data_IF_383135068098
#
_entry.id   IF_383135068098
#
_cell.length_a   1.000
_cell.length_b   1.000
_cell.length_c   1.000
_cell.angle_alpha   90.00
_cell.angle_beta   90.00
_cell.angle_gamma   90.00
#
_symmetry.space_group_name_H-M   'P 1'
#
loop_
_entity.id
_entity.type
_entity.pdbx_description
1 polymer ?
#
# COMPACT_ATOMS: atom_id res chain seq x y z
N UNK A 1 -21.63 4.92 -10.24
CA UNK A 1 -21.91 3.19 -9.77
C UNK A 1 -21.49 3.28 -8.00
N UNK A 2 -20.91 3.91 -7.44
CA UNK A 2 -20.43 3.80 -5.79
C UNK A 2 -22.13 3.96 -5.17
N UNK A 3 -22.69 5.01 -5.59
CA UNK A 3 -23.94 5.05 -4.73
C UNK A 3 -25.05 4.41 -5.09
N UNK A 4 -24.96 3.22 -6.01
CA UNK A 4 -25.93 2.00 -6.27
C UNK A 4 -25.81 0.93 -5.64
N UNK A 5 -24.51 0.63 -5.13
CA UNK A 5 -24.01 -0.44 -4.16
C UNK A 5 -23.62 -0.03 -2.86
N UNK A 6 -23.64 0.89 -2.48
CA UNK A 6 -23.87 1.59 -1.11
C UNK A 6 -22.05 1.46 -0.43
N UNK A 7 -21.02 1.60 -1.32
CA UNK A 7 -19.57 1.63 -1.45
C UNK A 7 -19.00 2.96 -1.98
N UNK A 8 -18.31 3.27 -0.79
CA UNK A 8 -17.38 4.23 -0.77
C UNK A 8 -16.23 3.70 -1.67
N UNK A 9 -15.97 4.27 -3.35
CA UNK A 9 -15.08 3.87 -4.05
C UNK A 9 -13.48 4.14 -3.78
N UNK A 10 -13.48 5.34 -2.85
CA UNK A 10 -12.03 6.27 -2.56
C UNK A 10 -11.87 5.72 -0.88
N UNK A 11 -13.02 4.97 -0.77
CA UNK A 11 -12.34 4.89 0.76
C UNK A 11 -12.48 3.27 0.95
N UNK A 12 -12.87 1.89 -0.30
CA UNK A 12 -12.86 0.70 -0.08
C UNK A 12 -11.93 0.14 -1.12
N UNK A 13 -10.73 0.03 -0.57
CA UNK A 13 -9.60 -0.69 -1.54
C UNK A 13 -10.20 -1.81 -2.21
N UNK A 14 -11.05 -2.91 -1.56
CA UNK A 14 -11.24 -3.79 -2.51
C UNK A 14 -12.09 -3.26 -3.69
N UNK A 15 -12.86 -2.38 -3.81
CA UNK A 15 -13.76 -2.08 -4.76
C UNK A 15 -13.00 -1.55 -5.83
N UNK A 16 -11.55 -0.82 -5.29
CA UNK A 16 -10.16 -0.64 -6.80
C UNK A 16 -9.40 -1.81 -6.93
N UNK A 17 -9.56 -3.01 -6.48
CA UNK A 17 -8.97 -4.20 -6.87
C UNK A 17 -10.01 -4.49 -8.40
N UNK A 18 -11.25 -4.17 -7.80
CA UNK A 18 -11.98 -4.66 -9.05
C UNK A 18 -12.08 -3.65 -10.33
N UNK A 19 -11.88 -2.03 -10.25
CA UNK A 19 -11.08 -1.57 -11.14
C UNK A 19 -9.70 -2.09 -11.95
N UNK A 20 -8.92 -2.65 -10.92
CA UNK A 20 -7.78 -3.21 -11.22
C UNK A 20 -8.21 -4.20 -12.28
N UNK A 21 -9.00 -4.85 -11.97
CA UNK A 21 -9.77 -6.07 -12.45
C UNK A 21 -10.38 -5.85 -14.34
N UNK A 22 -11.08 -5.02 -13.69
CA UNK A 22 -11.83 -3.60 -15.17
C UNK A 22 -10.57 -3.11 -16.07
N UNK A 23 -9.17 -3.27 -15.62
CA UNK A 23 -8.74 -2.60 -16.57
C UNK A 23 -8.51 -1.08 -16.47
N UNK A 24 -9.10 0.11 -15.59
CA UNK A 24 -9.68 1.32 -15.40
C UNK A 24 -8.41 2.27 -15.65
N UNK A 25 -9.07 3.04 -16.46
CA UNK A 25 -7.73 4.16 -16.81
C UNK A 25 -8.02 5.19 -16.13
N UNK A 26 -9.36 5.71 -15.92
CA UNK A 26 -9.77 6.60 -14.90
C UNK A 26 -10.27 6.57 -13.49
N UNK A 27 -10.14 6.64 -12.67
CA UNK A 27 -11.09 7.08 -11.70
C UNK A 27 -12.49 7.19 -11.29
N UNK A 28 -12.96 8.22 -12.14
CA UNK A 28 -14.22 8.46 -11.99
C UNK A 28 -15.33 7.69 -13.05
N UNK A 29 -15.05 7.24 -13.73
CA UNK A 29 -15.66 6.11 -14.39
C UNK A 29 -15.28 5.10 -15.29
N UNK A 30 -15.84 4.01 -15.27
CA UNK A 30 -15.70 2.85 -15.91
C UNK A 30 -16.87 2.74 -17.62
N UNK A 31 -15.69 2.42 -18.34
CA UNK A 31 -17.02 1.58 -19.65
C UNK A 31 -17.05 0.43 -19.54
N UNK A 32 -18.82 0.34 -20.42
CA UNK A 32 -19.10 -1.19 -20.34
C UNK A 32 -18.14 -2.26 -20.47
N UNK A 33 -17.41 -1.73 -21.38
CA UNK A 33 -16.15 -2.91 -21.95
C UNK A 33 -15.22 -3.25 -20.78
N UNK A 34 -14.33 -2.50 -19.93
CA UNK A 34 -14.03 -2.28 -18.58
C UNK A 34 -14.70 -2.90 -17.82
N UNK A 35 -16.09 -2.76 -17.08
CA UNK A 35 -16.95 -3.45 -16.38
C UNK A 35 -17.02 -4.69 -16.46
N UNK A 36 -17.18 -5.66 -18.13
CA UNK A 36 -17.50 -6.63 -18.52
C UNK A 36 -15.94 -7.77 -18.50
N UNK A 37 -15.23 -6.89 -18.67
CA UNK A 37 -13.86 -7.26 -18.36
C UNK A 37 -13.23 -7.64 -17.02
N UNK A 38 -13.70 -6.79 -16.26
CA UNK A 38 -13.56 -7.17 -14.82
C UNK A 38 -14.43 -8.20 -14.26
N UNK A 39 -15.48 -8.39 -14.65
CA UNK A 39 -16.36 -9.59 -14.24
C UNK A 39 -16.02 -11.00 -14.65
N UNK A 40 -15.44 -10.98 -16.10
CA UNK A 40 -14.86 -12.13 -16.92
C UNK A 40 -13.49 -12.44 -16.15
N UNK A 41 -12.52 -11.26 -15.56
CA UNK A 41 -11.56 -11.55 -14.88
C UNK A 41 -11.32 -12.36 -13.52
N UNK A 42 -12.79 -12.08 -13.08
CA UNK A 42 -13.24 -12.73 -11.67
C UNK A 42 -14.11 -13.84 -12.20
N UNK A 43 -14.12 -14.51 -13.09
CA UNK A 43 -15.39 -15.16 -13.03
C UNK A 43 -16.51 -14.54 -12.49
N UNK A 44 -17.43 -13.58 -12.14
CA UNK A 44 -18.33 -13.50 -12.35
C UNK A 44 -19.34 -12.88 -12.95
N UNK A 45 -20.65 -12.80 -12.68
CA UNK A 45 -21.79 -12.35 -13.59
C UNK A 45 -22.73 -10.71 -12.98
N UNK A 46 -21.96 -10.74 -11.90
CA UNK A 46 -23.16 -9.68 -10.75
C UNK A 46 -22.02 -9.09 -10.21
N UNK A 47 -22.11 -7.72 -9.65
CA UNK A 47 -21.05 -6.85 -8.96
C UNK A 47 -21.59 -7.81 -7.53
N UNK A 48 -22.96 -8.59 -7.15
CA UNK A 48 -23.12 -9.14 -5.96
C UNK A 48 -22.09 -10.01 -5.95
N UNK A 49 -22.05 -11.45 -7.00
CA UNK A 49 -20.76 -11.90 -7.08
C UNK A 49 -19.43 -11.78 -7.11
N UNK A 50 -18.63 -10.61 -7.19
CA UNK A 50 -17.95 -10.19 -7.14
C UNK A 50 -17.57 -9.46 -5.88
N UNK A 51 -18.94 -8.69 -5.01
CA UNK A 51 -18.40 -8.40 -3.17
C UNK A 51 -18.15 -10.09 -2.87
N UNK A 52 -19.23 -10.93 -2.68
CA UNK A 52 -18.89 -11.99 -2.34
C UNK A 52 -17.40 -12.97 -2.33
N UNK A 53 -16.66 -12.24 -3.82
CA UNK A 53 -15.48 -12.96 -3.91
C UNK A 53 -14.46 -12.31 -3.38
N UNK A 54 -14.84 -10.66 -2.94
CA UNK A 54 -14.02 -10.15 -2.32
C UNK A 54 -13.31 -10.20 -0.96
N UNK A 55 -14.31 -10.84 -0.48
CA UNK A 55 -13.89 -11.51 1.07
C UNK A 55 -13.20 -12.57 0.87
N UNK A 56 -12.94 -13.25 -0.12
CA UNK A 56 -11.93 -14.81 -0.15
C UNK A 56 -10.77 -14.36 -0.79
N UNK A 57 -10.50 -12.73 -1.79
CA UNK A 57 -9.35 -12.27 -1.96
C UNK A 57 -8.90 -11.81 -0.80
N UNK A 58 -9.22 -11.28 0.01
CA UNK A 58 -9.05 -10.32 1.00
C UNK A 58 -8.45 -11.52 2.18
N UNK A 59 -8.79 -12.28 2.87
CA UNK A 59 -8.11 -13.57 3.32
C UNK A 59 -6.98 -14.15 2.52
N UNK A 60 -7.02 -14.31 1.19
CA UNK A 60 -6.08 -14.38 0.34
C UNK A 60 -4.50 -13.59 0.54
N UNK A 61 -4.63 -12.42 0.59
CA UNK A 61 -3.98 -11.17 0.58
C UNK A 61 -2.38 -10.92 2.38
N UNK A 62 -3.25 -11.80 3.58
CA UNK A 62 -3.27 -11.85 4.73
C UNK A 62 -1.40 -12.30 4.60
N UNK A 63 -1.31 -13.29 4.07
CA UNK A 63 0.35 -14.12 3.89
C UNK A 63 1.07 -12.90 3.53
N UNK A 64 0.98 -12.16 2.29
CA UNK A 64 1.82 -11.25 1.61
C UNK A 64 2.80 -11.92 0.95
N UNK A 65 2.51 -13.49 0.56
CA UNK A 65 3.01 -14.86 -0.20
C UNK A 65 3.30 -14.34 -0.97
N UNK A 66 3.99 -14.77 -2.30
CA UNK A 66 4.55 -14.27 -3.49
C UNK A 66 3.57 -14.13 -4.53
N UNK A 67 2.89 -13.62 -4.31
CA UNK A 67 1.20 -13.20 -5.32
C UNK A 67 1.64 -12.38 -6.01
N UNK A 68 1.96 -12.06 -7.24
CA UNK A 68 2.25 -11.33 -8.28
C UNK A 68 0.88 -10.62 -8.87
N UNK A 69 -0.60 -11.47 -8.44
CA UNK A 69 -1.66 -10.37 -8.29
C UNK A 69 -1.62 -9.66 -7.87
N UNK A 70 -1.51 -9.90 -6.58
CA UNK A 70 -1.20 -9.02 -4.90
C UNK A 70 -0.45 -7.53 -5.48
N UNK A 71 1.04 -7.98 -6.33
CA UNK A 71 2.12 -7.11 -6.25
C UNK A 71 1.58 -6.09 -7.59
N UNK A 72 0.96 -6.60 -8.43
CA UNK A 72 0.53 -5.63 -9.25
C UNK A 72 -1.02 -4.84 -8.82
N UNK A 73 -1.88 -5.17 -8.52
CA UNK A 73 -2.55 -4.36 -7.93
C UNK A 73 -2.23 -3.47 -7.07
N UNK A 74 -1.22 -3.81 -6.11
CA UNK A 74 -0.92 -3.14 -5.33
C UNK A 74 0.20 -1.27 -5.48
N UNK A 75 0.75 -1.77 -7.30
CA UNK A 75 1.36 -0.99 -7.74
C UNK A 75 0.50 -0.15 -8.89
N UNK A 76 -0.71 -0.50 -9.18
CA UNK A 76 -1.48 0.01 -10.08
C UNK A 76 -2.30 1.07 -8.89
N UNK A 77 -2.41 0.70 -7.65
CA UNK A 77 -3.30 2.14 -6.94
C UNK A 77 -2.33 3.32 -6.53
N UNK A 78 -1.09 2.91 -6.44
CA UNK A 78 0.02 4.18 -7.04
C UNK A 78 -0.55 5.32 -8.31
N UNK A 79 -0.28 4.30 -9.58
CA UNK A 79 -0.20 4.54 -10.47
C UNK A 79 -1.70 5.18 -10.88
N UNK A 80 -2.72 4.65 -10.61
CA UNK A 80 -4.07 5.25 -10.68
C UNK A 80 -4.42 6.20 -9.98
N UNK A 81 -4.48 6.36 -8.93
CA UNK A 81 -4.36 7.40 -8.20
C UNK A 81 -3.66 8.78 -8.59
N UNK A 82 -2.37 8.40 -8.85
CA UNK A 82 -1.62 9.91 -10.01
C UNK A 82 -1.56 10.29 -10.71
N UNK A 83 -2.56 9.69 -11.37
CA UNK A 83 -2.53 8.91 -12.82
C UNK A 83 -1.98 9.40 -13.54
N UNK A 84 -0.51 9.18 -13.44
CA UNK A 84 0.96 9.05 -14.11
C UNK A 84 1.34 7.38 -14.46
N UNK A 85 2.07 8.23 -15.69
CA UNK A 85 2.58 7.00 -16.26
C UNK A 85 4.48 7.22 -16.74
N UNK A 86 5.28 6.10 -17.10
CA UNK A 86 6.75 5.67 -17.12
C UNK A 86 7.66 6.68 -16.25
N UNK A 87 8.39 7.76 -17.07
CA UNK A 87 8.65 9.36 -16.02
C UNK A 87 8.62 10.00 -15.09
N UNK A 88 6.50 10.40 -14.92
CA UNK A 88 6.11 10.75 -14.37
C UNK A 88 5.52 10.51 -13.38
N UNK A 89 5.75 9.28 -13.33
CA UNK A 89 5.34 8.31 -12.20
C UNK A 89 6.42 8.58 -11.11
N UNK A 90 7.71 8.72 -11.54
CA UNK A 90 9.13 8.89 -10.48
C UNK A 90 8.44 10.24 -9.71
N UNK A 91 8.48 11.15 -10.10
CA UNK A 91 8.30 12.67 -9.68
C UNK A 91 6.90 12.84 -8.97
N UNK A 92 6.33 11.50 -8.67
CA UNK A 92 4.92 12.20 -8.16
C UNK A 92 5.09 11.65 -7.14
N UNK A 93 3.73 11.87 -5.87
CA UNK A 93 3.83 11.37 -4.48
C UNK A 93 2.27 11.14 -4.29
N UNK A 94 2.30 10.13 -3.69
CA UNK A 94 0.54 9.37 -3.36
C UNK A 94 0.60 10.12 -1.58
N UNK A 95 -0.24 11.51 -1.80
CA UNK A 95 -0.63 11.87 -0.77
C UNK A 95 -0.97 10.93 0.64
N UNK A 96 -0.48 11.49 2.30
CA UNK A 96 -1.00 10.74 3.22
C UNK A 96 -2.06 10.41 3.67
N UNK A 97 -3.44 10.92 3.12
CA UNK A 97 -4.30 10.53 3.13
C UNK A 97 -4.61 9.19 2.52
N UNK A 98 -4.43 9.10 1.01
CA UNK A 98 -4.95 7.67 0.30
C UNK A 98 -3.48 6.76 0.78
N UNK A 99 -2.31 6.95 0.95
CA UNK A 99 -1.53 5.59 1.88
C UNK A 99 -2.16 5.51 3.00
N UNK A 100 -2.58 6.10 3.63
CA UNK A 100 -3.59 5.73 5.06
C UNK A 100 -4.43 4.77 5.11
N UNK A 101 -5.58 5.16 3.99
CA UNK A 101 -6.74 4.52 3.75
C UNK A 101 -5.76 3.04 2.89
N UNK A 102 -5.35 3.17 2.12
CA UNK A 102 -4.72 1.82 1.50
C UNK A 102 -3.85 0.93 2.37
N UNK A 103 -2.80 1.58 3.62
CA UNK A 103 -2.46 0.77 4.05
C UNK A 103 -3.16 0.19 5.68
N UNK A 104 -4.20 0.84 5.73
CA UNK A 104 -5.10 0.13 6.94
C UNK A 104 -5.91 -1.19 5.97
N UNK A 105 -6.32 -0.52 5.11
CA UNK A 105 -7.09 -1.48 4.37
C UNK A 105 -6.11 -3.40 3.76
N UNK A 106 -4.99 -3.04 3.43
CA UNK A 106 -4.31 -4.02 2.82
C UNK A 106 -3.46 -4.81 3.85
N UNK A 107 -2.57 -3.68 4.72
CA UNK A 107 -1.86 -4.36 5.86
C UNK A 107 -2.21 -4.20 7.22
N UNK A 108 -3.45 -4.44 7.79
CA UNK A 108 -4.00 -4.70 8.76
C UNK A 108 -3.13 -5.01 10.31
N UNK A 109 -2.57 -6.41 9.17
CA UNK A 109 -2.18 -7.56 10.14
C UNK A 109 -0.97 -7.26 10.60
N UNK A 110 -0.47 -5.98 9.97
CA UNK A 110 1.17 -5.47 10.37
C UNK A 110 0.98 -4.35 11.66
N UNK A 111 0.84 -4.73 12.86
CA UNK A 111 1.25 -3.88 14.35
C UNK A 111 1.89 -2.68 13.24
N UNK A 112 2.94 -2.88 12.86
CA UNK A 112 3.93 -1.50 12.59
C UNK A 112 3.38 -0.45 11.50
N UNK A 113 2.27 -0.84 10.78
CA UNK A 113 1.51 -0.16 10.01
C UNK A 113 0.76 1.07 10.65
N UNK A 114 0.38 1.31 11.38
CA UNK A 114 -0.32 2.08 12.53
C UNK A 114 1.11 2.92 12.85
N UNK A 115 2.12 2.56 13.57
CA UNK A 115 3.46 3.47 13.62
C UNK A 115 3.71 4.17 12.69
N UNK A 116 3.96 3.67 11.43
CA UNK A 116 4.25 3.95 10.37
C UNK A 116 3.25 5.25 9.69
N UNK A 117 2.16 5.05 9.87
CA UNK A 117 1.12 5.50 9.47
C UNK A 117 1.10 7.49 10.82
N UNK A 118 1.58 6.74 11.53
CA UNK A 118 1.67 8.14 12.12
C UNK A 118 3.15 8.75 12.18
N UNK A 119 3.90 8.12 11.87
CA UNK A 119 5.60 8.56 11.39
C UNK A 119 5.12 9.29 10.36
N UNK A 120 4.52 8.94 9.51
CA UNK A 120 4.40 9.71 8.00
C UNK A 120 3.29 10.98 8.79
N UNK A 121 2.50 10.89 9.25
CA UNK A 121 1.79 12.33 9.46
C UNK A 121 2.41 13.13 10.18
N UNK A 122 2.96 12.75 11.18
CA UNK A 122 3.99 13.90 11.79
C UNK A 122 4.97 14.32 11.06
N UNK A 123 5.59 14.05 10.06
CA UNK A 123 5.71 14.63 8.82
C UNK A 123 5.12 15.34 7.97
N UNK A 124 3.85 15.18 8.09
CA UNK A 124 3.12 15.82 7.05
C UNK A 124 3.66 15.44 5.53
N UNK A 125 4.04 14.42 4.79
CA UNK A 125 4.44 13.65 4.01
C UNK A 125 3.61 12.45 3.42
N UNK A 126 3.51 12.43 1.82
CA UNK A 126 3.19 10.75 1.45
C UNK A 126 4.18 10.30 0.80
N UNK A 127 3.81 9.39 0.47
CA UNK A 127 4.44 8.18 -0.47
C UNK A 127 4.82 8.35 -2.01
N UNK A 128 6.79 8.76 -2.39
CA UNK A 128 7.27 8.73 -3.33
C UNK A 128 7.14 6.98 -3.88
N UNK A 129 7.07 7.50 -5.78
CA UNK A 129 7.39 5.94 -5.90
C UNK A 129 8.03 4.84 -5.73
N UNK A 130 9.55 5.58 -5.72
CA UNK A 130 10.02 4.29 -5.09
C UNK A 130 9.78 3.97 -3.33
N UNK A 131 9.86 4.71 -2.32
CA UNK A 131 9.14 4.19 -1.26
C UNK A 131 7.84 3.77 -1.47
N UNK A 132 6.76 3.71 -2.19
CA UNK A 132 5.77 2.95 -2.40
C UNK A 132 6.47 1.16 -2.96
N UNK A 133 6.91 1.24 -3.95
CA UNK A 133 7.09 -0.18 -4.83
C UNK A 133 8.12 -0.52 -3.82
N UNK A 134 8.81 -0.09 -2.91
CA UNK A 134 10.01 -0.62 -1.75
C UNK A 134 9.27 -1.53 -0.69
N UNK A 135 8.70 -0.48 0.18
CA UNK A 135 7.69 -0.48 0.82
C UNK A 135 6.98 -2.02 0.93
N UNK A 136 6.54 -2.55 0.11
CA UNK A 136 5.93 -3.95 0.05
C UNK A 136 6.81 -4.86 0.58
N UNK A 137 8.16 -4.76 -0.45
CA UNK A 137 9.27 -5.75 0.40
C UNK A 137 9.87 -5.61 1.92
N UNK A 138 10.11 -4.65 2.37
CA UNK A 138 10.08 -3.93 3.55
C UNK A 138 8.72 -4.61 3.93
N UNK A 139 7.73 -4.55 4.16
CA UNK A 139 6.69 -5.43 4.66
C UNK A 139 6.75 -7.43 4.91
N UNK A 140 7.31 -7.69 3.86
CA UNK A 140 7.72 -9.01 3.81
C UNK A 140 8.64 -9.22 4.76
N UNK A 141 10.14 -8.62 4.62
CA UNK A 141 11.30 -8.93 5.26
C UNK A 141 10.85 -8.48 6.44
N UNK A 142 10.88 -7.49 7.16
CA UNK A 142 10.90 -6.72 8.29
C UNK A 142 9.38 -6.29 9.10
N UNK A 143 8.43 -6.83 8.50
CA UNK A 143 6.90 -5.99 8.78
C UNK A 143 6.83 -7.25 10.34
N UNK A 144 7.30 -8.44 10.54
CA UNK A 144 6.65 -9.11 11.35
C UNK A 144 7.49 -8.91 12.83
N UNK A 145 9.16 -9.04 12.59
CA UNK A 145 10.24 -8.37 13.27
C UNK A 145 10.67 -7.37 13.72
N UNK A 146 10.51 -6.45 12.84
CA UNK A 146 10.67 -4.69 13.18
C UNK A 146 10.82 -4.24 14.80
N UNK A 147 11.51 -3.83 14.90
CA UNK A 147 12.85 -3.28 14.76
C UNK A 147 14.21 -4.41 14.81
N UNK A 148 14.01 -5.61 14.98
CA UNK A 148 15.01 -5.88 15.81
C UNK A 148 16.15 -6.44 14.50
N UNK A 149 15.43 -6.83 13.41
CA UNK A 149 16.42 -7.32 12.59
C UNK A 149 16.80 -6.03 11.16
N UNK A 150 16.15 -5.10 11.28
CA UNK A 150 16.61 -3.45 10.60
C UNK A 150 18.03 -3.73 10.64
N UNK A 151 18.70 -3.69 9.67
CA UNK A 151 19.90 -3.47 9.29
C UNK A 151 19.51 -1.67 9.30
N UNK A 152 19.94 -0.41 9.82
CA UNK A 152 20.15 0.72 9.63
C UNK A 152 21.18 1.02 8.67
N UNK A 153 20.76 1.88 7.72
CA UNK A 153 21.82 2.64 7.17
C UNK A 153 22.38 1.80 5.73
N UNK A 154 22.08 0.44 5.52
CA UNK A 154 22.69 -0.02 4.29
C UNK A 154 21.90 0.08 2.86
N UNK A 155 21.24 1.52 3.10
CA UNK A 155 20.56 1.74 1.34
C UNK A 155 19.99 0.66 1.05
N UNK A 156 19.64 -0.68 1.47
CA UNK A 156 18.82 -1.46 1.00
C UNK A 156 17.36 -1.31 0.82
N UNK A 157 17.04 -0.46 1.61
CA UNK A 157 15.21 0.40 1.61
C UNK A 157 15.57 1.82 1.36
N UNK A 158 14.70 2.39 0.62
CA UNK A 158 14.60 3.85 0.55
C UNK A 158 14.69 4.54 2.12
N UNK A 159 15.51 5.93 2.17
CA UNK A 159 15.47 6.76 3.14
C UNK A 159 14.41 6.92 4.20
N UNK A 160 13.33 7.00 3.57
CA UNK A 160 12.08 6.86 4.27
C UNK A 160 12.03 5.79 5.76
N UNK A 161 12.48 4.26 5.30
CA UNK A 161 12.37 3.28 6.10
C UNK A 161 13.31 3.46 7.26
N UNK A 162 14.71 3.83 6.88
CA UNK A 162 15.22 4.28 7.50
C UNK A 162 15.14 5.57 8.80
N UNK A 163 14.73 6.62 8.14
CA UNK A 163 14.50 7.62 8.83
C UNK A 163 13.19 7.21 9.75
N UNK A 164 12.53 5.99 9.66
CA UNK A 164 11.36 5.74 10.57
C UNK A 164 11.71 4.95 11.51
N UNK A 165 12.74 3.65 11.28
CA UNK A 165 13.52 3.41 12.33
C UNK A 165 13.96 4.31 13.15
N UNK A 166 14.69 5.57 12.74
CA UNK A 166 15.41 6.11 13.86
C UNK A 166 14.15 7.14 15.00
N UNK A 167 13.06 6.80 14.61
CA UNK A 167 11.71 7.46 14.43
C UNK A 167 11.43 6.72 16.01
N UNK A 168 11.04 5.45 15.24
CA UNK A 168 10.58 4.08 16.36
C UNK A 168 11.63 4.06 17.16
N UNK A 169 12.69 3.62 16.95
CA UNK A 169 13.68 3.28 17.97
C UNK A 169 13.60 4.68 19.25
N UNK A 170 13.93 5.70 18.56
CA UNK A 170 13.36 7.17 19.96
C UNK A 170 12.14 7.54 20.43
N UNK A 171 11.34 6.89 19.51
CA UNK A 171 9.62 7.20 20.63
C UNK A 171 9.74 5.53 21.55
N UNK A 172 10.22 4.18 21.18
CA UNK A 172 10.22 3.29 22.05
C UNK A 172 11.46 3.33 23.11
N UNK A 173 12.13 3.96 22.93
CA UNK A 173 13.55 3.93 24.07
C UNK A 173 14.43 2.79 24.00
N UNK A 174 14.89 2.44 22.36
CA UNK A 174 15.65 1.58 21.92
C UNK A 174 16.73 2.02 21.78
N UNK A 175 17.74 1.90 21.88
CA UNK A 175 19.32 2.20 21.56
C UNK A 175 19.56 1.51 20.15
N UNK A 176 19.85 2.96 19.30
CA UNK A 176 20.09 2.77 17.55
C UNK A 176 21.87 2.10 17.50
N UNK A 177 22.03 1.21 17.02
CA UNK A 177 23.86 0.48 16.79
C UNK A 177 24.64 1.11 16.81
N UNK A 178 24.91 2.11 15.96
CA UNK A 178 25.39 3.42 15.85
C UNK A 178 25.84 4.69 16.62
N UNK A 179 24.77 4.74 17.38
CA UNK A 179 25.25 6.26 17.87
C UNK A 179 25.73 5.94 19.43
N UNK A 180 27.39 5.15 18.59
CA UNK A 180 28.34 4.91 19.49
C UNK A 180 28.81 6.35 19.98
N UNK A 181 28.67 6.80 21.22
CA UNK A 181 28.85 8.01 21.72
C UNK A 181 29.97 8.70 21.18
N UNK A 182 29.84 10.00 20.72
CA UNK A 182 31.21 10.90 20.36
C UNK A 182 31.61 11.45 21.78
N UNK A 183 31.40 10.34 22.79
CA UNK A 183 32.48 11.01 24.16
C UNK A 183 33.75 11.92 23.53
N UNK A 184 33.31 13.29 23.38
CA UNK A 184 35.07 14.25 23.66
C UNK A 184 34.48 15.02 24.99
#
# INVERSE_FOLDING_TARGET
MGKTLGIDIYTDVFMTYFLFKCGATTIDYITEAEYMTGLKALKCNTLNDVKNKMTKIKESWLTLDNNEDFRNFYLFLFSFNVQAKGAALKTKSLPYEIVEVYFKGLFFQFNIINEFLVFLKGKNVGLKWDEWNTFLDFLKDKGATFPKDYEYGTAYYPSICDEFYIWYCKKHNIKIPDEEEEDF
#
